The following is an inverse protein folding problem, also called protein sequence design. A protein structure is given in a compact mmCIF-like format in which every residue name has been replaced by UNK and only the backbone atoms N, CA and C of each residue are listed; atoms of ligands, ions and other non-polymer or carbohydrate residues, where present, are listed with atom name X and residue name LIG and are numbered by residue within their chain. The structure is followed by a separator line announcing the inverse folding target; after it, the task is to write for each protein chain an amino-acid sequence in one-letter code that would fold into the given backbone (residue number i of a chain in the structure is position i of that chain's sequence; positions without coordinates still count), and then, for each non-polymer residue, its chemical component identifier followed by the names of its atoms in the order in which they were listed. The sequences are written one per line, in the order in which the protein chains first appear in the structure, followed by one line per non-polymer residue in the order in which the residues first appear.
data_IF_655608555550
#
_entry.id   IF_655608555550
#
_cell.length_a   1.000
_cell.length_b   1.000
_cell.length_c   1.000
_cell.angle_alpha   90.00
_cell.angle_beta   90.00
_cell.angle_gamma   90.00
#
_symmetry.space_group_name_H-M   'P 1'
#
loop_
_entity.id
_entity.type
_entity.pdbx_description
1 polymer ?
#
# COMPACT_ATOMS: atom_id res chain seq x y z
N UNK A 1 -6.56 -7.83 -22.54
CA UNK A 1 -6.04 -6.11 -22.48
C UNK A 1 -4.74 -5.67 -21.43
N UNK A 2 -4.13 -4.95 -22.12
CA UNK A 2 -3.04 -4.42 -21.11
C UNK A 2 -3.32 -3.13 -20.38
N UNK A 3 -3.22 -2.88 -19.01
CA UNK A 3 -3.57 -1.91 -18.42
C UNK A 3 -2.10 -1.06 -17.61
N UNK A 4 -1.71 0.49 -17.69
CA UNK A 4 -0.90 0.94 -17.16
C UNK A 4 -1.47 1.67 -16.04
N UNK A 5 -1.65 1.34 -15.00
CA UNK A 5 -2.64 2.03 -13.80
C UNK A 5 -1.57 2.95 -12.77
N UNK A 6 -1.58 3.97 -12.25
CA UNK A 6 -1.02 4.82 -11.21
C UNK A 6 -1.71 5.36 -10.14
N UNK A 7 -2.16 5.37 -9.34
CA UNK A 7 -2.61 6.14 -8.22
C UNK A 7 -1.85 7.03 -7.04
N UNK A 8 -2.27 8.03 -7.17
CA UNK A 8 -1.48 8.74 -6.12
C UNK A 8 -2.55 9.37 -4.39
N UNK A 9 -2.14 9.81 -3.65
CA UNK A 9 -3.31 9.60 -2.42
C UNK A 9 -2.18 10.27 -1.74
N UNK A 10 -2.93 11.31 -1.13
CA UNK A 10 -2.52 12.46 -0.29
C UNK A 10 -3.22 12.55 0.63
N UNK A 11 -2.78 12.53 2.29
CA UNK A 11 -3.59 12.72 3.32
C UNK A 11 -2.96 13.74 4.33
N UNK A 12 -4.20 15.08 4.18
CA UNK A 12 -3.63 15.94 5.21
C UNK A 12 -4.26 15.85 6.47
N UNK A 13 -4.22 15.23 8.30
CA UNK A 13 -4.14 15.24 9.15
C UNK A 13 -4.14 16.27 9.80
N UNK A 14 -5.79 16.71 10.89
CA UNK A 14 -5.51 17.24 11.84
C UNK A 14 -4.99 17.12 13.20
N UNK A 15 -4.68 15.76 13.22
CA UNK A 15 -3.75 15.24 13.99
C UNK A 15 -3.15 13.82 14.00
N UNK A 16 -1.78 13.77 14.65
CA UNK A 16 -1.11 12.21 13.92
C UNK A 16 -2.37 10.99 13.94
N UNK A 17 -2.38 10.58 12.97
CA UNK A 17 -2.71 8.91 13.25
C UNK A 17 -2.49 8.41 14.09
N UNK A 18 -3.10 7.44 14.67
CA UNK A 18 -2.80 6.40 15.89
C UNK A 18 -0.89 6.44 15.58
N UNK A 19 -0.28 6.29 16.04
CA UNK A 19 1.12 5.98 16.47
C UNK A 19 1.88 6.31 15.26
N UNK A 20 1.35 6.95 14.08
CA UNK A 20 1.69 7.36 13.14
C UNK A 20 1.72 5.87 11.99
N UNK A 21 0.78 5.42 12.63
CA UNK A 21 0.37 4.02 11.54
C UNK A 21 -0.50 4.17 10.64
N UNK A 22 -0.26 3.24 9.67
CA UNK A 22 -0.93 3.16 8.55
C UNK A 22 -1.46 1.67 7.96
N UNK A 23 -2.05 0.61 7.33
CA UNK A 23 -2.51 -0.37 6.49
C UNK A 23 -2.75 -0.24 5.14
N UNK A 24 -1.91 -0.38 4.09
CA UNK A 24 -2.19 0.28 2.72
C UNK A 24 -2.07 -1.02 2.02
N UNK A 25 -3.41 -0.94 1.54
CA UNK A 25 -3.88 -2.08 0.51
C UNK A 25 -4.29 -1.53 -0.81
N UNK A 26 -3.38 -1.07 -1.62
CA UNK A 26 -3.45 -0.70 -3.04
C UNK A 26 -2.68 -1.18 -3.92
N UNK A 27 -1.70 -2.23 -4.07
CA UNK A 27 -1.44 -3.38 -4.98
C UNK A 27 -1.95 -4.21 -5.49
N UNK A 28 -2.02 -3.96 -6.73
CA UNK A 28 -3.51 -4.89 -7.41
C UNK A 28 -3.00 -6.09 -6.96
N UNK A 29 -3.84 -7.43 -6.96
CA UNK A 29 -4.08 -8.47 -7.00
C UNK A 29 -3.64 -9.24 -8.27
N UNK A 30 -2.93 -10.65 -8.02
CA UNK A 30 -3.05 -11.44 -9.13
C UNK A 30 -4.26 -12.69 -8.76
N UNK A 31 -5.39 -12.58 -9.77
CA UNK A 31 -6.50 -13.37 -9.70
C UNK A 31 -6.43 -14.91 -10.73
N UNK A 32 -6.38 -15.47 -10.67
CA UNK A 32 -6.00 -16.82 -11.43
C UNK A 32 -7.00 -16.80 -12.61
N UNK A 33 -6.73 -16.92 -13.52
CA UNK A 33 -7.79 -17.18 -15.30
C UNK A 33 -8.49 -15.51 -15.19
N UNK A 34 -8.14 -14.36 -14.54
CA UNK A 34 -8.61 -13.15 -15.03
C UNK A 34 -7.75 -11.87 -14.59
N UNK A 35 -6.72 -11.99 -13.42
CA UNK A 35 -5.97 -10.92 -13.85
C UNK A 35 -4.56 -11.42 -13.61
N UNK A 36 -3.28 -10.88 -14.02
CA UNK A 36 -1.95 -10.94 -13.83
C UNK A 36 -1.19 -9.97 -13.67
N UNK A 37 -0.62 -9.60 -12.74
CA UNK A 37 0.12 -8.64 -12.44
C UNK A 37 1.64 -8.67 -13.18
N UNK A 38 1.62 -7.76 -13.99
CA UNK A 38 3.33 -7.88 -14.72
C UNK A 38 4.41 -7.39 -14.02
N UNK A 39 4.32 -6.06 -13.16
CA UNK A 39 4.69 -5.17 -12.37
C UNK A 39 3.79 -4.33 -11.52
N UNK A 40 4.66 -3.83 -10.10
CA UNK A 40 3.84 -3.16 -9.16
C UNK A 40 4.95 -2.37 -8.14
N UNK A 41 4.97 -1.28 -8.21
CA UNK A 41 5.90 -1.07 -7.19
C UNK A 41 4.38 0.24 -6.37
N UNK A 42 5.00 0.60 -4.81
CA UNK A 42 4.45 1.23 -4.00
C UNK A 42 5.71 1.95 -2.88
N UNK A 43 5.40 3.29 -3.21
CA UNK A 43 6.33 4.34 -3.05
C UNK A 43 5.65 5.07 -1.63
N UNK A 44 6.33 6.05 -0.46
CA UNK A 44 5.61 6.81 0.14
C UNK A 44 6.75 8.34 0.32
N UNK A 45 6.18 9.31 0.41
CA UNK A 45 6.65 10.71 0.34
C UNK A 45 5.79 11.02 1.44
N UNK A 46 6.16 11.22 2.93
CA UNK A 46 7.41 11.49 3.58
C UNK A 46 7.93 9.56 3.50
N UNK A 47 9.57 9.61 3.32
CA UNK A 47 9.89 7.93 3.93
C UNK A 47 9.55 7.33 5.06
N UNK A 48 8.56 6.57 5.26
CA UNK A 48 8.06 6.23 6.49
C UNK A 48 9.45 5.43 7.38
N UNK A 49 9.67 5.35 8.80
CA UNK A 49 10.64 4.83 9.57
C UNK A 49 10.43 3.10 9.41
N UNK A 50 9.34 2.94 9.69
CA UNK A 50 8.91 1.15 9.81
C UNK A 50 7.75 1.16 8.42
N UNK A 51 8.18 0.30 7.91
CA UNK A 51 7.75 -0.55 6.79
C UNK A 51 7.76 -2.41 6.91
N UNK A 52 6.70 -2.82 6.83
CA UNK A 52 6.10 -4.30 6.80
C UNK A 52 5.33 -4.72 5.37
N UNK A 53 5.61 -5.55 4.78
CA UNK A 53 4.86 -6.23 3.96
C UNK A 53 4.30 -7.59 4.30
N UNK A 54 3.24 -7.68 4.14
CA UNK A 54 2.42 -9.28 4.26
C UNK A 54 1.06 -9.48 3.79
N UNK A 55 0.52 -10.33 3.96
CA UNK A 55 -0.56 -10.76 3.56
C UNK A 55 -1.83 -11.13 4.65
N UNK A 56 -2.84 -10.20 4.72
CA UNK A 56 -3.84 -10.32 5.51
C UNK A 56 -4.52 -11.80 5.58
N UNK A 57 -5.45 -12.11 6.27
CA UNK A 57 -6.40 -13.49 6.67
C UNK A 57 -7.38 -13.60 5.19
N UNK A 58 -7.77 -12.38 4.25
CA UNK A 58 -8.01 -12.86 3.30
C UNK A 58 -7.08 -12.56 1.86
N UNK A 59 -5.93 -13.15 2.10
CA UNK A 59 -4.69 -13.03 1.40
C UNK A 59 -4.46 -11.79 0.38
N UNK A 60 -4.86 -10.45 1.24
CA UNK A 60 -4.53 -9.28 0.72
C UNK A 60 -3.30 -8.79 1.00
N UNK A 61 -2.88 -8.05 0.04
CA UNK A 61 -1.34 -7.43 -0.21
C UNK A 61 -1.23 -6.04 0.91
N UNK A 62 -0.70 -6.10 2.29
CA UNK A 62 -0.83 -4.99 2.73
C UNK A 62 0.30 -4.59 3.50
N UNK A 63 0.94 -3.39 2.84
CA UNK A 63 2.02 -2.44 3.28
C UNK A 63 1.80 -1.98 4.79
N UNK A 64 2.37 -2.36 5.29
CA UNK A 64 2.07 -1.40 6.83
C UNK A 64 3.36 -0.60 7.30
N UNK A 65 3.08 1.14 7.14
CA UNK A 65 3.79 1.43 7.52
C UNK A 65 3.97 2.69 8.82
N UNK A 66 5.14 3.03 9.35
CA UNK A 66 5.03 4.08 10.58
C UNK A 66 5.27 5.18 10.56
N UNK A 67 5.04 6.36 10.83
CA UNK A 67 5.86 7.80 10.73
C UNK A 67 5.89 7.82 12.12
N UNK A 68 7.28 8.24 12.37
CA UNK A 68 7.74 8.87 13.83
C UNK A 68 8.01 9.99 13.64
N UNK A 69 7.74 11.50 14.78
CA UNK A 69 8.85 12.14 14.51
C UNK A 69 10.27 12.25 15.33
#
# INVERSE_FOLDING_TARGET
MLYDIRLHLHYDYAAAAGGGRHQVRVLPSTILGVQRVIAASLSFAPAPNERSDFSDFFGNNVTSIAFRD
#
